data_IF_539102931232
#
_entry.id   IF_539102931232
#
_cell.length_a   1.000
_cell.length_b   1.000
_cell.length_c   1.000
_cell.angle_alpha   90.00
_cell.angle_beta   90.00
_cell.angle_gamma   90.00
#
_symmetry.space_group_name_H-M   'P 1'
#
loop_
_entity.id
_entity.type
_entity.pdbx_description
1 polymer ?
#
# COMPACT_ATOMS: atom_id res chain seq x y z
N UNK A 1 -16.42 -2.13 -38.66
CA UNK A 1 -16.39 -1.49 -37.67
C UNK A 1 -16.67 -2.92 -36.69
N UNK A 2 -15.87 -3.01 -35.84
CA UNK A 2 -16.20 -3.71 -34.52
C UNK A 2 -17.33 -3.39 -33.91
N UNK A 3 -17.73 -4.83 -33.82
CA UNK A 3 -19.03 -4.98 -32.46
C UNK A 3 -18.35 -4.47 -31.14
N UNK A 4 -19.38 -3.93 -30.80
CA UNK A 4 -19.06 -3.29 -28.92
C UNK A 4 -19.38 -3.94 -28.68
N UNK A 5 -18.82 -5.61 -27.62
CA UNK A 5 -18.97 -6.49 -26.91
C UNK A 5 -19.46 -5.39 -25.45
N UNK A 6 -20.40 -6.59 -25.74
CA UNK A 6 -21.75 -5.87 -24.08
C UNK A 6 -21.24 -7.01 -23.18
N UNK A 7 -20.42 -6.65 -21.87
CA UNK A 7 -20.15 -7.80 -21.07
C UNK A 7 -21.02 -6.77 -19.58
N UNK A 8 -21.78 -7.48 -19.26
CA UNK A 8 -22.73 -7.50 -18.29
C UNK A 8 -21.34 -7.57 -16.72
N UNK A 9 -22.02 -6.06 -16.19
CA UNK A 9 -20.84 -6.43 -15.16
C UNK A 9 -21.70 -7.14 -13.82
N UNK A 10 -21.16 -7.73 -12.98
CA UNK A 10 -21.63 -8.15 -11.38
C UNK A 10 -22.16 -7.16 -10.83
N UNK A 11 -23.34 -7.87 -10.50
CA UNK A 11 -24.38 -6.95 -9.71
C UNK A 11 -23.71 -6.81 -7.98
N UNK A 12 -22.55 -7.07 -7.71
CA UNK A 12 -21.89 -6.89 -6.58
C UNK A 12 -21.32 -5.76 -6.33
N UNK A 13 -21.08 -5.21 -7.79
CA UNK A 13 -21.00 -3.85 -7.93
C UNK A 13 -21.87 -2.36 -7.63
N UNK A 14 -23.40 -2.83 -7.96
CA UNK A 14 -24.35 -1.88 -7.62
C UNK A 14 -24.47 -1.03 -6.73
N UNK A 15 -23.67 -1.65 -5.44
CA UNK A 15 -24.01 -0.96 -4.01
C UNK A 15 -22.39 0.32 -3.96
N UNK A 16 -21.72 -0.27 -5.18
CA UNK A 16 -20.07 0.13 -4.98
C UNK A 16 -20.00 1.47 -5.86
N UNK A 17 -20.10 2.89 -4.78
CA UNK A 17 -20.05 4.32 -4.90
C UNK A 17 -18.25 4.61 -5.73
N UNK A 18 -18.89 5.68 -5.82
CA UNK A 18 -17.03 6.44 -6.30
C UNK A 18 -16.49 6.17 -5.12
N UNK A 19 -15.14 6.01 -4.89
CA UNK A 19 -14.82 6.68 -3.37
C UNK A 19 -14.27 7.94 -3.20
N UNK A 20 -15.16 8.71 -1.75
CA UNK A 20 -15.39 9.46 -1.49
C UNK A 20 -14.15 11.00 -2.04
N UNK A 21 -12.84 10.16 -1.63
CA UNK A 21 -11.74 11.37 -1.71
C UNK A 21 -11.05 11.45 -3.21
N UNK A 22 -11.82 10.85 -4.18
CA UNK A 22 -11.76 10.62 -5.54
C UNK A 22 -12.54 11.50 -6.31
N UNK A 23 -13.66 11.67 -6.14
CA UNK A 23 -14.68 12.48 -6.53
C UNK A 23 -14.14 13.77 -5.59
N UNK A 24 -13.60 14.30 -4.43
CA UNK A 24 -13.50 15.53 -4.28
C UNK A 24 -12.67 15.78 -4.53
N UNK A 25 -11.36 15.23 -4.73
CA UNK A 25 -9.96 15.79 -5.68
C UNK A 25 -10.64 16.42 -7.32
N UNK A 26 -11.47 15.56 -7.95
CA UNK A 26 -11.58 16.08 -9.05
C UNK A 26 -12.86 16.93 -8.97
N UNK A 27 -13.65 17.62 -8.35
CA UNK A 27 -14.45 18.51 -7.74
C UNK A 27 -13.26 19.57 -7.70
N UNK A 28 -12.22 19.68 -6.67
CA UNK A 28 -11.32 20.85 -6.51
C UNK A 28 -10.83 20.76 -7.79
N UNK A 29 -10.24 19.81 -8.63
CA UNK A 29 -9.97 20.26 -10.07
C UNK A 29 -10.50 21.10 -10.91
N UNK A 30 -11.73 20.76 -11.06
CA UNK A 30 -12.88 21.72 -11.64
C UNK A 30 -13.10 22.92 -11.52
N UNK A 31 -13.21 23.36 -10.18
CA UNK A 31 -12.90 24.53 -9.24
C UNK A 31 -11.67 25.50 -9.76
N UNK A 32 -10.53 24.62 -9.53
CA UNK A 32 -9.29 24.92 -9.70
C UNK A 32 -8.94 25.48 -11.13
N UNK A 33 -9.66 24.72 -12.32
CA UNK A 33 -9.59 25.31 -13.38
C UNK A 33 -10.42 26.45 -13.70
N UNK A 34 -11.79 26.41 -13.17
CA UNK A 34 -12.79 27.33 -13.50
C UNK A 34 -12.47 28.51 -12.69
N UNK A 35 -11.50 28.59 -12.24
CA UNK A 35 -11.72 30.02 -10.98
C UNK A 35 -9.94 30.31 -11.12
N UNK A 36 -9.25 29.65 -11.87
CA UNK A 36 -7.44 30.01 -12.41
C UNK A 36 -6.79 29.77 -10.90
N UNK A 37 -7.86 29.66 -9.39
CA UNK A 37 -6.87 29.42 -7.65
C UNK A 37 -6.62 28.10 -7.95
N UNK A 38 -5.75 27.86 -7.16
CA UNK A 38 -4.93 26.89 -6.43
C UNK A 38 -5.52 26.96 -4.93
N UNK A 39 -6.30 25.55 -4.67
CA UNK A 39 -6.38 25.33 -3.32
C UNK A 39 -5.85 24.38 -2.55
N UNK A 40 -5.23 24.76 -1.24
CA UNK A 40 -4.58 24.28 -0.31
C UNK A 40 -5.45 22.99 0.16
N UNK A 41 -4.66 21.25 0.06
CA UNK A 41 -5.93 20.25 0.10
C UNK A 41 -5.32 19.50 1.66
N UNK A 42 -5.90 20.22 2.84
CA UNK A 42 -5.54 20.15 4.03
C UNK A 42 -6.29 18.70 4.25
N UNK A 43 -7.58 17.71 3.61
CA UNK A 43 -7.86 16.63 4.08
C UNK A 43 -7.52 15.09 4.02
N UNK A 44 -6.10 15.89 3.38
CA UNK A 44 -5.11 14.31 2.71
C UNK A 44 -3.98 14.29 3.20
N UNK A 45 -3.72 13.82 4.40
CA UNK A 45 -2.04 13.20 5.20
C UNK A 45 -1.52 12.48 4.09
N UNK A 46 -1.16 12.87 3.05
CA UNK A 46 -0.30 12.14 1.93
C UNK A 46 1.63 12.94 2.06
N UNK A 47 2.54 12.20 2.74
CA UNK A 47 3.48 12.96 2.37
C UNK A 47 3.82 14.01 0.98
N UNK A 48 4.45 14.91 1.14
CA UNK A 48 4.75 16.10 0.21
C UNK A 48 6.08 16.04 -0.07
N UNK A 49 6.94 15.42 0.67
CA UNK A 49 8.36 15.55 0.48
C UNK A 49 8.80 14.17 -0.09
N UNK A 50 10.14 14.38 -0.86
CA UNK A 50 10.70 13.51 -1.50
C UNK A 50 11.34 12.76 -0.21
N UNK A 51 11.73 11.68 -0.13
CA UNK A 51 13.00 10.65 0.56
C UNK A 51 14.12 11.26 0.53
N UNK A 52 14.75 11.04 1.80
CA UNK A 52 16.11 11.16 1.41
C UNK A 52 17.11 11.22 0.69
N UNK A 53 17.69 11.82 0.04
CA UNK A 53 18.93 11.74 -1.25
C UNK A 53 19.17 10.17 -1.60
N UNK A 54 19.87 9.71 -0.38
CA UNK A 54 20.36 8.56 -0.20
C UNK A 54 19.37 7.06 -0.25
N UNK A 55 18.43 7.39 0.19
CA UNK A 55 17.22 6.19 0.10
C UNK A 55 17.25 6.06 -1.54
N UNK A 56 17.07 7.36 -2.63
CA UNK A 56 16.83 7.38 -3.96
C UNK A 56 17.91 6.89 -4.98
N UNK A 57 19.42 6.83 -4.33
CA UNK A 57 20.13 6.64 -4.74
C UNK A 57 20.59 4.72 -4.33
N UNK A 58 20.07 4.47 -3.30
CA UNK A 58 20.00 3.09 -2.84
C UNK A 58 19.21 2.67 -3.79
N UNK A 59 18.20 3.22 -3.84
CA UNK A 59 17.37 2.73 -4.67
C UNK A 59 17.72 2.11 -5.97
N UNK A 60 17.98 3.16 -6.93
CA UNK A 60 18.61 3.24 -7.80
C UNK A 60 20.26 2.15 -8.15
N UNK A 61 20.89 2.69 -7.17
CA UNK A 61 22.02 1.23 -7.56
C UNK A 61 21.51 0.01 -7.12
N UNK A 62 20.62 -0.28 -6.11
CA UNK A 62 19.96 -1.66 -6.36
C UNK A 62 19.39 -2.18 -7.58
N UNK A 63 18.42 -1.16 -7.95
CA UNK A 63 17.79 -1.41 -9.23
C UNK A 63 18.47 -1.55 -11.00
N UNK A 64 19.97 -1.69 -10.51
CA UNK A 64 20.60 -2.25 -11.59
C UNK A 64 21.38 -3.30 -11.48
N UNK A 65 21.45 -3.76 -10.51
CA UNK A 65 22.02 -5.53 -9.85
C UNK A 65 20.81 -6.40 -10.96
N UNK A 66 21.60 -7.41 -11.60
CA UNK A 66 21.16 -8.54 -12.68
C UNK A 66 19.87 -9.46 -11.74
N UNK A 67 20.51 -9.70 -10.91
CA UNK A 67 19.54 -10.67 -9.68
C UNK A 67 18.74 -10.31 -9.07
N UNK A 68 18.16 -8.56 -8.71
CA UNK A 68 17.13 -8.26 -8.53
C UNK A 68 15.49 -8.76 -8.77
N UNK A 69 15.56 -9.36 -10.15
CA UNK A 69 14.29 -9.25 -11.24
C UNK A 69 13.72 -10.76 -10.95
N UNK A 70 13.81 -11.21 -10.39
CA UNK A 70 13.58 -12.42 -9.98
C UNK A 70 12.09 -12.43 -8.99
N UNK A 71 11.56 -13.29 -9.09
CA UNK A 71 10.43 -13.95 -8.02
C UNK A 71 11.11 -13.87 -6.84
N UNK A 72 10.66 -13.19 -5.72
CA UNK A 72 11.26 -13.50 -4.34
C UNK A 72 10.20 -14.89 -3.50
N UNK A 73 10.86 -14.99 -2.31
CA UNK A 73 10.34 -15.98 -1.46
C UNK A 73 8.95 -15.27 -0.84
N UNK A 74 7.64 -15.93 -1.12
CA UNK A 74 6.38 -15.87 -0.28
C UNK A 74 6.92 -15.07 1.07
N UNK A 75 7.83 -15.36 1.86
CA UNK A 75 8.20 -14.80 3.32
C UNK A 75 8.76 -13.24 2.62
N UNK A 76 8.93 -12.87 1.67
CA UNK A 76 10.26 -12.00 1.40
C UNK A 76 11.78 -12.43 1.72
N UNK A 77 12.47 -11.06 1.06
CA UNK A 77 13.87 -11.56 1.18
C UNK A 77 14.39 -11.46 2.47
N UNK A 78 15.63 -11.99 3.06
CA UNK A 78 16.14 -12.62 4.24
C UNK A 78 16.83 -11.06 4.57
N UNK A 79 17.07 -10.34 3.77
CA UNK A 79 17.99 -9.19 3.98
C UNK A 79 16.85 -7.68 4.57
N UNK A 80 15.76 -8.45 4.20
CA UNK A 80 14.58 -7.25 4.75
C UNK A 80 13.97 -7.46 5.90
N UNK A 81 14.15 -8.98 6.04
CA UNK A 81 13.52 -9.31 7.47
C UNK A 81 14.30 -8.86 8.22
N UNK A 82 15.65 -9.30 8.19
CA UNK A 82 16.65 -9.00 9.04
C UNK A 82 17.03 -7.16 9.59
N UNK A 83 16.51 -6.23 8.40
CA UNK A 83 16.48 -4.99 8.67
C UNK A 83 15.33 -4.84 9.13
N UNK A 84 14.09 -5.35 9.23
CA UNK A 84 13.20 -4.76 10.50
C UNK A 84 13.51 -5.26 12.15
N UNK A 85 13.69 -6.83 11.51
CA UNK A 85 14.11 -6.93 12.97
C UNK A 85 15.29 -6.16 13.88
N UNK A 86 16.50 -5.90 13.39
CA UNK A 86 17.54 -5.39 13.32
C UNK A 86 17.11 -3.21 13.90
N UNK A 87 16.10 -2.86 13.53
CA UNK A 87 15.03 -1.84 13.31
C UNK A 87 14.45 -1.57 15.05
N UNK A 88 13.75 -2.65 15.02
CA UNK A 88 13.02 -2.64 16.16
C UNK A 88 13.88 -3.59 17.61
N UNK A 89 14.65 -3.91 17.15
CA UNK A 89 15.81 -4.03 18.24
C UNK A 89 16.23 -2.74 18.75
N UNK A 90 16.46 -2.23 17.70
CA UNK A 90 17.39 -0.19 17.82
C UNK A 90 16.89 0.42 18.50
N UNK A 91 15.41 0.40 18.28
CA UNK A 91 14.38 1.65 18.13
C UNK A 91 13.12 1.62 19.36
N UNK A 92 13.10 -0.11 19.93
CA UNK A 92 11.91 -0.28 20.48
C UNK A 92 12.58 -1.83 21.73
N UNK A 93 13.89 -1.85 21.69
CA UNK A 93 14.52 -2.82 22.15
C UNK A 93 13.33 -4.39 22.21
N UNK A 94 12.99 -4.53 21.39
CA UNK A 94 12.26 -5.53 20.82
C UNK A 94 13.07 -6.73 19.68
N UNK A 95 13.47 -7.28 20.47
CA UNK A 95 14.00 -8.56 19.69
C UNK A 95 12.90 -9.77 18.97
N UNK A 96 13.24 -9.88 17.67
CA UNK A 96 12.64 -10.40 16.97
C UNK A 96 13.44 -11.50 16.04
N UNK A 97 12.80 -12.59 15.97
CA UNK A 97 12.99 -14.05 15.30
C UNK A 97 12.91 -13.73 13.80
N UNK A 98 13.91 -12.68 12.83
CA UNK A 98 13.27 -12.49 10.94
C UNK A 98 13.16 -13.46 10.63
N UNK A 99 12.98 -14.84 11.19
CA UNK A 99 12.56 -16.01 10.42
C UNK A 99 11.20 -16.45 10.42
N UNK A 100 11.05 -16.05 11.92
CA UNK A 100 9.79 -16.95 12.16
C UNK A 100 8.76 -15.77 12.61
N UNK A 101 9.50 -14.27 12.46
CA UNK A 101 8.59 -13.75 13.66
C UNK A 101 8.19 -12.00 12.66
N UNK A 102 8.65 -12.03 11.25
CA UNK A 102 8.51 -10.79 10.34
C UNK A 102 8.39 -11.50 9.29
N UNK A 103 7.25 -10.74 8.62
CA UNK A 103 6.73 -11.08 7.30
C UNK A 103 6.16 -9.30 7.11
N UNK A 104 7.50 -9.05 6.03
CA UNK A 104 6.97 -7.97 5.02
C UNK A 104 5.56 -8.15 4.38
N UNK A 105 5.29 -6.82 3.77
CA UNK A 105 3.71 -6.40 4.12
C UNK A 105 3.84 -5.38 2.64
N UNK A 106 2.69 -5.78 1.66
CA UNK A 106 2.92 -4.12 0.59
C UNK A 106 2.87 -2.83 1.36
N UNK A 107 1.84 -3.28 2.32
CA UNK A 107 1.17 -2.14 3.42
C UNK A 107 0.77 -2.36 4.59
N UNK A 108 0.44 -1.49 6.00
CA UNK A 108 -0.48 -1.47 6.69
C UNK A 108 -2.06 -2.53 6.61
N UNK A 109 -2.24 -2.04 5.81
CA UNK A 109 -4.23 -2.40 5.07
C UNK A 109 -3.93 -3.97 4.99
N UNK A 110 -2.79 -4.27 4.08
CA UNK A 110 -3.03 -5.68 3.87
C UNK A 110 -2.43 -7.04 5.29
N UNK A 111 -1.95 -6.25 6.31
CA UNK A 111 -1.40 -7.46 7.59
C UNK A 111 -2.88 -7.17 8.01
N UNK A 112 -3.43 -6.10 8.24
CA UNK A 112 -4.75 -5.76 9.44
C UNK A 112 -5.77 -6.83 8.60
N UNK A 113 -5.95 -6.96 7.57
CA UNK A 113 -6.45 -7.52 6.77
C UNK A 113 -6.48 -8.96 7.06
N UNK A 114 -5.60 -9.52 6.82
CA UNK A 114 -4.84 -10.90 7.14
C UNK A 114 -5.29 -11.06 8.72
N UNK A 115 -4.74 -10.27 9.75
CA UNK A 115 -5.28 -10.81 11.12
C UNK A 115 -6.71 -11.01 11.26
N UNK A 116 -7.58 -9.80 10.37
CA UNK A 116 -8.91 -10.12 10.86
C UNK A 116 -9.46 -11.50 10.40
N UNK A 117 -8.65 -11.80 8.89
CA UNK A 117 -9.11 -13.54 8.38
C UNK A 117 -8.85 -14.61 9.33
N UNK A 118 -7.51 -14.46 9.61
CA UNK A 118 -6.88 -15.00 10.53
C UNK A 118 -7.52 -15.68 11.87
N UNK A 119 -7.18 -14.64 12.69
CA UNK A 119 -7.66 -14.36 14.06
C UNK A 119 -8.74 -13.95 14.22
N UNK A 120 -10.08 -13.31 13.56
CA UNK A 120 -10.88 -12.76 14.38
C UNK A 120 -12.45 -14.08 13.54
N UNK A 121 -11.89 -14.87 13.04
CA UNK A 121 -12.64 -15.53 12.06
C UNK A 121 -13.15 -16.80 13.03
N UNK A 122 -12.21 -17.17 14.26
CA UNK A 122 -12.46 -18.13 14.94
C UNK A 122 -13.13 -17.16 16.34
N UNK A 123 -13.60 -15.95 16.03
CA UNK A 123 -14.54 -15.72 17.25
C UNK A 123 -16.30 -15.90 16.41
N UNK A 124 -17.39 -16.26 17.27
CA UNK A 124 -18.47 -16.68 16.95
C UNK A 124 -19.47 -15.44 16.86
N UNK A 125 -19.04 -14.91 16.12
CA UNK A 125 -19.57 -13.86 15.03
C UNK A 125 -20.72 -14.71 13.84
N UNK A 126 -20.22 -16.11 13.44
CA UNK A 126 -21.06 -16.88 12.19
C UNK A 126 -22.16 -17.19 13.13
N UNK A 127 -22.60 -17.69 14.30
CA UNK A 127 -23.95 -18.22 15.40
C UNK A 127 -24.85 -17.27 15.17
#
# INVERSE_FOLDING_TARGET
MAKAVNIARSHRLDGIGEYYFSRRLREIAEIEAATGRQIVKLAMGSPDLPPHQSVIDRLAKEAQRPDVHKYMSYKGEPILRKAFADWYKKWYRTELDYNNEVLPLIGSKEGIMHICICLLYTSDAAD
#
